data_IF_608788867610
#
_entry.id   IF_608788867610
#
_cell.length_a   1.000
_cell.length_b   1.000
_cell.length_c   1.000
_cell.angle_alpha   90.00
_cell.angle_beta   90.00
_cell.angle_gamma   90.00
#
_symmetry.space_group_name_H-M   'P 1'
#
loop_
_entity.id
_entity.type
_entity.pdbx_description
1 polymer ?
#
# COMPACT_ATOMS: atom_id res chain seq x y z
N UNK A 1 22.81 24.33 11.71
CA UNK A 1 24.35 23.20 11.94
C UNK A 1 23.61 22.47 13.19
N UNK A 2 23.03 21.09 12.33
CA UNK A 2 22.64 20.26 13.14
C UNK A 2 23.26 18.72 12.01
N UNK A 3 24.31 18.67 11.46
CA UNK A 3 24.62 17.33 11.73
C UNK A 3 25.71 16.55 12.83
N UNK A 4 24.47 15.96 13.13
CA UNK A 4 25.39 15.39 14.37
C UNK A 4 25.83 13.91 14.37
N UNK A 5 25.17 13.37 13.07
CA UNK A 5 25.71 12.41 12.45
C UNK A 5 25.59 11.54 11.24
N UNK A 6 26.13 12.51 10.32
CA UNK A 6 25.38 12.44 8.54
C UNK A 6 26.17 10.73 8.46
N UNK A 7 27.02 10.64 8.92
CA UNK A 7 27.96 9.16 8.60
C UNK A 7 27.16 7.96 8.80
N UNK A 8 25.99 7.84 9.76
CA UNK A 8 24.83 7.09 10.40
C UNK A 8 23.58 7.51 9.96
N UNK A 9 23.28 8.44 9.63
CA UNK A 9 22.23 8.86 8.06
C UNK A 9 22.21 8.54 6.97
N UNK A 10 23.22 8.15 6.65
CA UNK A 10 23.62 8.03 5.10
C UNK A 10 23.57 6.19 4.35
N UNK A 11 24.05 5.50 5.61
CA UNK A 11 23.98 4.33 5.60
C UNK A 11 22.49 3.78 6.26
N UNK A 12 21.92 4.31 6.92
CA UNK A 12 20.68 4.25 7.30
C UNK A 12 19.53 4.24 6.50
N UNK A 13 19.43 5.78 5.78
CA UNK A 13 18.91 6.22 4.35
C UNK A 13 19.42 4.81 3.12
N UNK A 14 20.49 4.84 2.96
CA UNK A 14 20.35 3.92 1.84
C UNK A 14 19.79 2.12 2.26
N UNK A 15 20.11 1.67 3.67
CA UNK A 15 19.42 0.68 3.76
C UNK A 15 17.70 0.54 3.96
N UNK A 16 17.22 1.94 4.24
CA UNK A 16 15.66 1.93 4.40
C UNK A 16 15.42 1.93 2.91
N UNK A 17 15.60 3.03 2.12
CA UNK A 17 15.76 3.02 0.84
C UNK A 17 15.59 1.72 -0.21
N UNK A 18 17.11 0.57 -0.09
CA UNK A 18 16.88 -0.68 -0.61
C UNK A 18 16.27 -0.91 0.13
N UNK A 19 15.36 -1.59 1.33
CA UNK A 19 15.00 -1.88 1.73
C UNK A 19 13.16 -1.78 1.20
N UNK A 20 13.19 -0.22 1.24
CA UNK A 20 11.49 0.09 0.84
C UNK A 20 11.46 0.03 -0.85
N UNK A 21 12.40 0.19 -1.77
CA UNK A 21 12.86 -0.37 -2.91
C UNK A 21 12.47 -1.85 -3.51
N UNK A 22 13.30 -2.86 -2.89
CA UNK A 22 13.23 -3.98 -2.77
C UNK A 22 11.80 -4.67 -2.62
N UNK A 23 11.13 -3.79 -1.67
CA UNK A 23 9.95 -4.31 -1.37
C UNK A 23 8.74 -3.53 -2.34
N UNK A 24 8.32 -2.43 -2.25
CA UNK A 24 7.60 -1.59 -3.57
C UNK A 24 7.66 -2.04 -5.10
N UNK A 25 8.52 -2.34 -5.12
CA UNK A 25 8.29 -2.70 -6.88
C UNK A 25 8.54 -4.05 -7.72
N UNK A 26 8.94 -5.40 -6.74
CA UNK A 26 8.16 -6.27 -6.85
C UNK A 26 6.85 -6.54 -6.12
N UNK A 27 5.63 -5.65 -5.34
CA UNK A 27 4.61 -5.81 -5.20
C UNK A 27 3.76 -5.41 -6.05
N UNK A 28 4.61 -4.18 -6.99
CA UNK A 28 3.43 -3.25 -7.92
C UNK A 28 3.89 -4.44 -9.53
N UNK A 29 4.90 -5.03 -9.44
CA UNK A 29 4.63 -6.28 -10.54
C UNK A 29 4.03 -7.47 -10.35
N UNK A 30 3.48 -7.92 -9.38
CA UNK A 30 2.53 -8.52 -8.90
C UNK A 30 1.40 -8.26 -8.53
N UNK A 31 1.05 -7.31 -8.00
CA UNK A 31 -0.15 -6.60 -8.22
C UNK A 31 -0.85 -6.39 -10.17
N UNK A 32 0.40 -6.19 -10.83
CA UNK A 32 -0.01 -6.37 -12.46
C UNK A 32 -0.10 -7.64 -13.12
N UNK A 33 0.46 -8.33 -12.40
CA UNK A 33 0.50 -9.61 -12.53
C UNK A 33 -0.88 -10.83 -12.46
N UNK A 34 -1.02 -10.02 -11.19
CA UNK A 34 -2.44 -10.90 -10.68
C UNK A 34 -3.54 -10.06 -11.22
N UNK A 35 -3.47 -8.58 -11.64
CA UNK A 35 -4.29 -7.96 -12.30
C UNK A 35 -4.66 -8.04 -13.46
N UNK A 36 -3.55 -8.51 -14.53
CA UNK A 36 -3.46 -9.19 -16.16
C UNK A 36 -4.33 -10.26 -15.90
N UNK A 37 -4.05 -11.16 -15.05
CA UNK A 37 -4.95 -12.53 -14.68
C UNK A 37 -6.11 -12.96 -14.56
N UNK A 38 -6.46 -11.49 -13.62
CA UNK A 38 -7.99 -11.45 -13.18
C UNK A 38 -8.92 -10.40 -14.10
N UNK A 39 -8.30 -9.50 -14.31
CA UNK A 39 -9.18 -7.72 -15.30
C UNK A 39 -8.74 -7.54 -16.14
N UNK A 40 -7.75 -8.08 -16.95
CA UNK A 40 -6.88 -7.41 -18.40
C UNK A 40 -6.03 -6.77 -18.14
N UNK A 41 -4.84 -6.37 -18.68
CA UNK A 41 -3.98 -5.92 -18.48
C UNK A 41 -3.73 -4.68 -18.29
N UNK A 42 -5.13 -3.42 -18.96
CA UNK A 42 -5.44 -2.15 -19.31
C UNK A 42 -6.01 -1.76 -17.65
N UNK A 43 -6.58 -2.64 -17.40
CA UNK A 43 -7.78 -2.54 -15.88
C UNK A 43 -6.96 -2.46 -14.97
N UNK A 44 -5.98 -3.29 -14.59
CA UNK A 44 -5.10 -3.28 -13.73
C UNK A 44 -3.42 -2.28 -13.90
N UNK A 45 -3.17 -1.92 -15.00
CA UNK A 45 -2.41 -0.45 -14.78
C UNK A 45 -2.89 0.52 -14.17
N UNK A 46 -4.33 0.49 -14.87
CA UNK A 46 -5.15 1.73 -14.44
C UNK A 46 -5.16 1.95 -12.60
N UNK A 47 -5.46 0.39 -12.03
CA UNK A 47 -5.64 0.42 -10.96
C UNK A 47 -3.99 1.16 -9.82
N UNK A 48 -3.55 0.60 -10.58
CA UNK A 48 -2.22 0.81 -9.89
C UNK A 48 -1.44 2.02 -9.89
N UNK A 49 -1.79 2.68 -11.03
CA UNK A 49 -1.50 4.37 -11.45
C UNK A 49 -2.29 4.92 -10.17
N UNK A 50 -3.42 4.59 -9.95
CA UNK A 50 -4.69 5.35 -8.96
C UNK A 50 -4.35 5.45 -7.63
N UNK A 51 -3.40 4.07 -6.92
CA UNK A 51 -3.62 3.96 -5.97
C UNK A 51 -1.55 4.63 -5.82
N UNK A 52 -0.72 4.79 -6.42
CA UNK A 52 0.35 5.33 -6.88
C UNK A 52 -0.30 7.00 -6.35
N UNK A 53 -1.13 7.40 -7.19
CA UNK A 53 -1.57 8.89 -7.25
C UNK A 53 -1.65 8.99 -6.27
N UNK A 54 -2.57 8.36 -5.68
CA UNK A 54 -3.40 8.56 -4.53
C UNK A 54 -2.65 8.90 -3.09
N UNK A 55 -2.12 7.89 -2.69
CA UNK A 55 -0.75 7.85 -2.25
C UNK A 55 -0.07 9.02 -2.32
N UNK A 56 0.73 9.74 -3.45
CA UNK A 56 1.06 10.33 -3.52
C UNK A 56 0.64 11.87 -3.16
N UNK A 57 -0.94 12.26 -3.32
CA UNK A 57 -1.69 12.80 -2.70
C UNK A 57 -2.09 13.04 -1.45
N UNK A 58 -2.21 12.14 -0.95
CA UNK A 58 -2.20 11.55 0.63
C UNK A 58 -1.06 12.14 1.80
N UNK A 59 0.32 11.94 0.79
CA UNK A 59 1.81 12.17 1.86
C UNK A 59 1.88 13.95 1.15
N UNK A 60 0.93 14.18 -0.14
CA UNK A 60 0.99 15.28 -0.07
C UNK A 60 -0.08 16.54 0.77
N UNK A 61 -0.69 15.74 0.85
CA UNK A 61 -2.04 16.86 1.79
C UNK A 61 -1.54 16.59 3.28
N UNK A 62 -0.86 15.64 3.75
CA UNK A 62 -0.41 15.09 5.32
C UNK A 62 0.72 15.80 5.60
N UNK A 63 1.93 16.25 4.41
CA UNK A 63 2.98 17.31 4.47
C UNK A 63 2.33 18.59 4.37
N UNK A 64 1.71 19.06 3.77
CA UNK A 64 0.77 20.59 4.00
C UNK A 64 0.07 20.56 5.55
N UNK A 65 -0.61 19.70 5.85
CA UNK A 65 -1.37 20.08 6.73
C UNK A 65 0.05 20.13 8.22
N UNK A 66 0.78 19.10 7.92
CA UNK A 66 2.02 18.80 9.19
C UNK A 66 2.40 20.54 9.05
N UNK A 67 2.71 20.83 7.94
CA UNK A 67 3.63 21.98 7.68
C UNK A 67 2.66 23.61 8.58
N UNK A 68 0.94 23.21 7.99
CA UNK A 68 0.62 24.49 8.24
C UNK A 68 -0.08 24.35 9.95
N UNK A 69 0.56 23.00 10.56
CA UNK A 69 0.03 22.86 12.28
C UNK A 69 1.55 22.81 12.88
N UNK A 70 2.35 23.20 12.08
CA UNK A 70 3.59 23.75 13.43
C UNK A 70 4.33 22.56 13.99
N UNK A 71 3.72 21.10 13.52
CA UNK A 71 4.02 20.11 13.93
C UNK A 71 5.62 19.63 14.11
N UNK A 72 6.16 19.05 15.07
CA UNK A 72 7.55 18.61 15.39
C UNK A 72 7.79 17.24 14.31
N UNK A 73 8.96 17.07 13.96
CA UNK A 73 9.41 15.91 13.02
C UNK A 73 8.57 14.59 13.36
N UNK A 74 8.69 14.81 14.55
CA UNK A 74 8.63 13.70 15.88
C UNK A 74 6.29 13.11 15.36
N UNK A 75 6.16 14.43 15.78
CA UNK A 75 4.32 14.63 15.68
C UNK A 75 4.23 14.33 14.32
N UNK A 76 4.52 14.47 13.66
CA UNK A 76 4.05 13.99 11.60
C UNK A 76 4.58 12.79 11.55
N UNK A 77 5.53 11.72 12.07
CA UNK A 77 5.83 10.67 11.72
C UNK A 77 4.76 9.71 12.69
N UNK A 78 4.75 10.41 13.93
CA UNK A 78 3.65 9.19 15.06
C UNK A 78 2.07 9.69 14.23
N UNK A 79 1.68 10.76 14.04
CA UNK A 79 0.15 11.03 12.88
C UNK A 79 0.19 10.18 11.75
N UNK A 80 1.29 9.86 10.89
CA UNK A 80 1.36 9.01 10.13
C UNK A 80 1.25 7.87 9.88
N UNK A 81 1.68 7.29 11.30
CA UNK A 81 2.03 5.39 11.41
C UNK A 81 0.81 5.68 11.81
N UNK A 82 -0.12 6.31 12.73
CA UNK A 82 -1.58 6.04 13.27
C UNK A 82 -2.92 6.31 11.94
N UNK A 83 -2.31 6.92 11.03
CA UNK A 83 -3.38 6.88 10.15
C UNK A 83 -3.27 5.89 9.37
N UNK A 84 -1.84 5.41 8.41
CA UNK A 84 -1.22 4.26 8.15
C UNK A 84 -2.34 2.88 8.60
N UNK A 85 -1.82 2.89 9.87
CA UNK A 85 -2.43 1.94 10.89
C UNK A 85 -3.91 1.44 10.69
N UNK A 86 -4.49 3.04 10.93
CA UNK A 86 -5.84 2.66 10.93
C UNK A 86 -6.59 2.39 9.78
N UNK A 87 -5.91 3.16 8.54
CA UNK A 87 -6.34 2.87 7.14
C UNK A 87 -6.44 0.94 6.84
N UNK A 88 -5.16 0.72 7.21
CA UNK A 88 -4.88 -0.77 7.32
C UNK A 88 -5.77 -1.97 7.97
N UNK A 89 -6.34 -1.14 8.99
CA UNK A 89 -7.49 -1.71 9.95
C UNK A 89 -8.59 -1.76 9.59
N UNK A 90 -9.22 -0.41 9.28
CA UNK A 90 -10.54 -0.88 8.10
C UNK A 90 -10.34 -1.62 7.14
N UNK A 91 -9.37 -1.39 6.10
CA UNK A 91 -8.92 -2.86 5.43
C UNK A 91 -9.45 -3.80 5.34
N UNK A 92 -8.71 -4.33 6.62
CA UNK A 92 -8.55 -5.96 7.31
C UNK A 92 -9.90 -5.58 7.57
N UNK A 93 -10.29 -5.09 8.78
CA UNK A 93 -11.79 -4.91 9.01
C UNK A 93 -13.08 -5.55 7.73
N UNK A 94 -12.95 -4.78 7.14
CA UNK A 94 -14.03 -4.91 5.70
C UNK A 94 -13.49 -5.79 5.34
N UNK A 95 -12.19 -6.41 4.94
CA UNK A 95 -11.81 -7.94 3.55
C UNK A 95 -12.97 -9.11 5.44
N UNK A 96 -12.45 -8.93 6.32
CA UNK A 96 -13.02 -10.01 7.51
C UNK A 96 -14.17 -10.11 7.29
N UNK A 97 -15.07 -8.65 7.36
CA UNK A 97 -16.37 -8.51 7.19
C UNK A 97 -16.86 -9.18 5.86
N UNK A 98 -16.24 -8.61 4.60
CA UNK A 98 -16.63 -9.47 3.57
C UNK A 98 -16.54 -10.81 3.47
N UNK A 99 -15.64 -11.29 4.29
CA UNK A 99 -15.34 -12.85 4.00
C UNK A 99 -16.62 -13.82 4.91
N UNK A 100 -16.94 -12.79 5.76
CA UNK A 100 -18.26 -13.45 6.81
C UNK A 100 -19.52 -13.36 6.44
N UNK A 101 -19.82 -12.21 5.80
CA UNK A 101 -21.03 -12.10 4.80
C UNK A 101 -21.23 -12.42 3.02
N UNK A 102 -19.94 -12.97 2.38
CA UNK A 102 -20.26 -13.15 1.10
C UNK A 102 -19.51 -14.95 1.11
N UNK A 103 -19.99 -15.80 2.04
CA UNK A 103 -19.27 -16.71 1.63
C UNK A 103 -19.80 -17.68 1.08
N UNK A 104 -21.17 -17.66 0.50
CA UNK A 104 -21.75 -18.21 -0.35
C UNK A 104 -20.99 -18.06 -2.10
N UNK A 105 -20.81 -16.77 -2.24
CA UNK A 105 -20.30 -16.19 -3.32
C UNK A 105 -18.69 -16.85 -3.52
N UNK A 106 -18.09 -16.64 -2.39
CA UNK A 106 -16.48 -17.11 -2.50
C UNK A 106 -16.97 -18.93 -2.43
N UNK A 107 -17.09 -19.41 -2.15
CA UNK A 107 -17.59 -20.90 -2.33
C UNK A 107 -18.12 -21.41 -3.44
N UNK A 108 -18.92 -20.16 -4.22
CA UNK A 108 -19.17 -20.63 -5.69
C UNK A 108 -17.86 -20.30 -6.78
N UNK A 109 -17.43 -19.27 -5.99
CA UNK A 109 -16.00 -19.00 -7.37
C UNK A 109 -14.96 -19.66 -6.70
N UNK A 110 -14.99 -20.30 -6.27
CA UNK A 110 -13.85 -21.55 -5.77
C UNK A 110 -14.47 -23.07 -6.48
N UNK A 111 -15.80 -23.11 -6.54
CA UNK A 111 -16.11 -24.19 -7.17
C UNK A 111 -15.55 -24.01 -8.67
N UNK A 112 -16.43 -22.65 -9.24
CA UNK A 112 -15.87 -22.36 -10.81
C UNK A 112 -14.14 -22.47 -10.99
N UNK A 113 -13.68 -21.81 -9.94
CA UNK A 113 -12.14 -21.88 -10.20
C UNK A 113 -10.96 -23.39 -10.35
N UNK A 114 -12.47 -24.65 -9.42
CA UNK A 114 -12.04 -25.87 -9.20
C UNK A 114 -12.84 -26.37 -10.29
N UNK A 115 -13.04 -26.03 -11.30
CA UNK A 115 -14.05 -26.56 -12.51
C UNK A 115 -13.17 -26.36 -13.54
N UNK A 116 -12.35 -25.08 -13.65
CA UNK A 116 -11.76 -24.80 -14.90
C UNK A 116 -11.12 -25.67 -15.53
N UNK A 117 -11.72 -26.49 -16.63
CA UNK A 117 -9.90 -27.73 -16.96
C UNK A 117 -8.89 -26.72 -17.77
N UNK A 118 -7.78 -27.06 -17.39
CA UNK A 118 -7.05 -26.82 -18.24
C UNK A 118 -7.69 -27.57 -19.86
N UNK A 119 -7.84 -26.36 -20.47
CA UNK A 119 -7.85 -26.93 -22.15
C UNK A 119 -8.54 -25.19 -22.37
#
# INVERSE_FOLDING_TARGET
VWVRNVWVAVPFLILLGGIGGFLVVPMNALLQHRGHNLMGAGRSIAVQNFNEQACILGLGAFYSLSTGLGLSAFGAIAAFGIVVAGVMWVIHHWHANNCVKHKDEVDHLLQVARHDPHG
#
